data_IF_109341045822
#
_entry.id   IF_109341045822
#
_cell.length_a   1.000
_cell.length_b   1.000
_cell.length_c   1.000
_cell.angle_alpha   90.00
_cell.angle_beta   90.00
_cell.angle_gamma   90.00
#
_symmetry.space_group_name_H-M   'P 1'
#
loop_
_entity.id
_entity.type
_entity.pdbx_description
1 polymer ?
#
# COMPACT_ATOMS: atom_id res chain seq x y z
N UNK A 1 -11.92 12.10 23.18
CA UNK A 1 -12.99 13.68 22.56
C UNK A 1 -13.62 13.52 21.47
N UNK A 2 -13.41 12.32 20.47
CA UNK A 2 -13.91 11.77 19.19
C UNK A 2 -14.78 10.47 19.44
N UNK A 3 -14.68 9.71 20.59
CA UNK A 3 -15.23 8.59 20.84
C UNK A 3 -16.54 9.00 22.17
N UNK A 4 -16.90 10.25 22.81
CA UNK A 4 -17.86 11.14 23.69
C UNK A 4 -18.38 11.87 22.60
N UNK A 5 -18.28 11.76 21.31
CA UNK A 5 -19.22 12.41 20.13
C UNK A 5 -19.93 11.36 19.21
N UNK A 6 -19.53 10.38 19.46
CA UNK A 6 -20.33 9.01 18.82
C UNK A 6 -21.64 9.03 19.44
N UNK A 7 -21.83 8.91 21.31
CA UNK A 7 -22.59 8.79 21.91
C UNK A 7 -23.85 9.75 21.98
N UNK A 8 -22.90 10.87 21.68
CA UNK A 8 -24.21 12.19 22.10
C UNK A 8 -25.04 12.38 20.69
N UNK A 9 -25.93 11.49 20.90
CA UNK A 9 -26.83 12.26 19.54
C UNK A 9 -27.25 11.02 18.12
N UNK A 10 -27.41 9.84 18.52
CA UNK A 10 -28.54 9.07 17.85
C UNK A 10 -29.74 9.48 17.83
N UNK A 11 -29.78 10.55 16.88
CA UNK A 11 -31.21 11.06 16.74
C UNK A 11 -31.47 10.08 15.20
N UNK A 12 -32.56 9.47 15.45
CA UNK A 12 -32.88 8.56 14.48
C UNK A 12 -33.12 8.98 13.54
N UNK A 13 -32.85 8.48 12.50
CA UNK A 13 -32.40 9.28 11.37
C UNK A 13 -33.51 8.27 10.22
N UNK A 14 -34.78 8.84 9.70
CA UNK A 14 -35.66 7.94 8.81
C UNK A 14 -35.01 8.36 6.92
N UNK A 15 -33.73 8.44 6.89
CA UNK A 15 -33.13 8.35 5.83
C UNK A 15 -31.80 7.49 5.74
N UNK A 16 -31.72 6.84 5.05
CA UNK A 16 -30.04 6.13 4.91
C UNK A 16 -29.27 7.21 3.99
N UNK A 17 -28.03 7.34 4.17
CA UNK A 17 -27.15 7.49 3.59
C UNK A 17 -26.67 6.40 2.21
N UNK A 18 -26.49 7.46 0.73
CA UNK A 18 -25.99 6.48 -0.17
C UNK A 18 -25.07 5.47 -0.23
N UNK A 19 -24.13 5.90 0.55
CA UNK A 19 -22.53 4.91 1.25
C UNK A 19 -23.11 4.38 2.27
N UNK A 20 -24.26 4.21 2.99
CA UNK A 20 -24.78 3.19 4.30
C UNK A 20 -25.38 2.72 2.92
N UNK A 21 -26.64 2.64 2.12
CA UNK A 21 -27.00 2.08 1.35
C UNK A 21 -26.69 1.27 0.40
N UNK A 22 -25.73 1.66 -0.28
CA UNK A 22 -24.44 0.69 -0.68
C UNK A 22 -23.66 -0.19 -0.03
N UNK A 23 -22.62 0.45 1.04
CA UNK A 23 -22.45 -0.66 2.00
C UNK A 23 -22.85 -1.80 2.35
N UNK A 24 -24.60 -1.28 2.59
CA UNK A 24 -25.23 -2.56 3.08
C UNK A 24 -25.47 -3.69 1.82
N UNK A 25 -25.77 -3.54 0.49
CA UNK A 25 -25.90 -3.72 -0.65
C UNK A 25 -24.81 -4.96 -1.28
N UNK A 26 -23.45 -4.04 -0.66
CA UNK A 26 -22.27 -4.68 -0.95
C UNK A 26 -21.52 -6.02 0.07
N UNK A 27 -22.42 -5.94 1.53
CA UNK A 27 -22.48 -6.83 2.24
C UNK A 27 -22.78 -8.10 2.26
N UNK A 28 -21.40 -9.20 2.21
CA UNK A 28 -21.59 -10.71 2.46
C UNK A 28 -22.43 -11.16 3.64
N UNK A 29 -23.47 -11.91 3.85
CA UNK A 29 -23.90 -12.53 4.99
C UNK A 29 -24.01 -14.27 3.86
N UNK A 30 -24.16 -14.78 5.58
CA UNK A 30 -24.48 -16.34 5.44
C UNK A 30 -25.80 -16.95 4.58
N UNK A 31 -26.83 -16.29 4.23
CA UNK A 31 -28.04 -16.66 3.82
C UNK A 31 -28.13 -16.22 2.24
N UNK A 32 -26.93 -15.65 1.99
CA UNK A 32 -27.26 -14.69 0.94
C UNK A 32 -27.33 -15.15 -0.73
N UNK A 33 -28.55 -15.50 -0.88
CA UNK A 33 -28.95 -15.41 -2.47
C UNK A 33 -28.20 -13.54 -3.23
N UNK A 34 -27.37 -13.04 -2.80
CA UNK A 34 -27.23 -12.10 -3.40
C UNK A 34 -26.44 -11.83 -4.38
N UNK A 35 -27.27 -12.55 -5.72
CA UNK A 35 -26.93 -12.37 -6.89
C UNK A 35 -25.98 -11.58 -7.35
N UNK A 36 -26.01 -10.29 -7.10
CA UNK A 36 -25.18 -9.25 -7.61
C UNK A 36 -23.48 -9.49 -7.40
N UNK A 37 -22.93 -9.94 -6.02
CA UNK A 37 -21.53 -10.35 -5.82
C UNK A 37 -21.59 -11.21 -6.67
N UNK A 38 -22.36 -12.49 -7.24
CA UNK A 38 -21.74 -13.71 -7.77
C UNK A 38 -21.66 -13.29 -8.92
N UNK A 39 -22.05 -12.29 -9.74
CA UNK A 39 -22.66 -11.64 -11.49
C UNK A 39 -21.16 -11.46 -12.01
N UNK A 40 -19.86 -11.69 -11.56
CA UNK A 40 -18.69 -11.45 -12.48
C UNK A 40 -18.54 -9.94 -12.25
N UNK A 41 -18.31 -9.97 -14.06
CA UNK A 41 -17.95 -8.50 -14.57
C UNK A 41 -19.37 -7.52 -14.63
N UNK A 42 -20.72 -7.95 -14.57
CA UNK A 42 -21.80 -7.14 -14.03
C UNK A 42 -21.34 -6.51 -12.62
N UNK A 43 -21.08 -7.15 -11.82
CA UNK A 43 -20.66 -6.78 -10.25
C UNK A 43 -19.76 -5.60 -10.27
N UNK A 44 -18.45 -5.60 -10.90
CA UNK A 44 -17.20 -4.79 -10.99
C UNK A 44 -17.68 -3.51 -11.60
N UNK A 45 -18.68 -3.78 -13.01
CA UNK A 45 -19.72 -2.57 -13.49
C UNK A 45 -20.44 -1.98 -12.28
N UNK A 46 -21.35 -2.61 -11.91
CA UNK A 46 -22.32 -1.96 -10.56
C UNK A 46 -21.17 -1.34 -9.56
N UNK A 47 -20.54 -1.61 -9.23
CA UNK A 47 -19.57 -1.48 -8.04
C UNK A 47 -18.76 0.41 -8.63
N UNK A 48 -18.17 0.14 -9.94
CA UNK A 48 -17.88 1.27 -10.43
C UNK A 48 -19.25 2.73 -10.39
N UNK A 49 -20.48 2.40 -11.20
CA UNK A 49 -21.47 3.05 -11.20
C UNK A 49 -21.50 3.48 -10.06
N UNK A 50 -22.11 3.08 -8.99
CA UNK A 50 -22.55 3.14 -7.63
C UNK A 50 -21.51 4.23 -6.91
N UNK A 51 -20.37 4.06 -6.91
CA UNK A 51 -19.02 4.64 -6.42
C UNK A 51 -19.31 6.13 -7.31
N UNK A 52 -19.64 5.87 -8.78
CA UNK A 52 -19.68 7.25 -9.37
C UNK A 52 -21.12 8.03 -8.56
N UNK A 53 -22.08 7.50 -8.66
CA UNK A 53 -22.57 8.00 -8.18
C UNK A 53 -22.40 9.03 -7.22
N UNK A 54 -22.36 8.30 -6.06
CA UNK A 54 -21.39 8.49 -4.74
C UNK A 54 -20.74 9.84 -4.23
N UNK A 55 -19.02 9.99 -5.48
CA UNK A 55 -18.67 10.52 -5.31
C UNK A 55 -19.26 11.90 -6.30
N UNK A 56 -19.95 11.81 -7.13
CA UNK A 56 -20.83 12.97 -8.11
C UNK A 56 -21.61 13.62 -6.70
N UNK A 57 -22.17 12.95 -6.14
CA UNK A 57 -23.44 14.09 -4.83
C UNK A 57 -22.55 13.88 -4.03
N UNK A 58 -21.07 13.84 -3.32
CA UNK A 58 -19.57 14.25 -2.61
C UNK A 58 -19.65 15.49 -3.22
N UNK A 59 -19.01 15.39 -4.56
CA UNK A 59 -18.60 16.90 -5.17
C UNK A 59 -19.89 18.14 -5.18
N UNK A 60 -21.11 17.32 -5.69
CA UNK A 60 -22.05 18.62 -5.52
C UNK A 60 -22.15 18.75 -4.00
N UNK A 61 -22.62 17.74 -3.06
CA UNK A 61 -22.23 18.86 -1.89
C UNK A 61 -21.27 19.45 -1.78
N UNK A 62 -19.95 19.66 -1.93
CA UNK A 62 -19.05 20.67 -1.74
C UNK A 62 -19.46 21.84 -2.48
N UNK A 63 -19.92 21.51 -4.00
CA UNK A 63 -20.07 22.53 -4.68
C UNK A 63 -21.16 23.82 -4.55
N UNK A 64 -21.97 23.19 -3.63
CA UNK A 64 -23.80 23.79 -3.40
C UNK A 64 -23.58 24.21 -1.76
N UNK A 65 -22.80 23.52 -0.93
CA UNK A 65 -22.62 23.92 0.66
C UNK A 65 -20.66 24.94 0.97
N UNK A 66 -20.36 25.84 -0.23
CA UNK A 66 -19.12 26.40 -0.02
C UNK A 66 -19.54 27.39 1.37
N UNK A 67 -20.37 27.65 1.64
CA UNK A 67 -20.76 28.58 2.98
C UNK A 67 -20.25 27.76 4.34
N UNK A 68 -20.20 26.34 4.11
CA UNK A 68 -19.57 25.53 4.94
C UNK A 68 -18.38 25.66 5.42
N UNK A 69 -17.55 25.91 4.31
CA UNK A 69 -16.01 25.56 4.15
C UNK A 69 -15.24 27.25 3.75
N UNK A 70 -15.74 28.13 4.51
CA UNK A 70 -15.47 29.74 4.55
C UNK A 70 -13.74 29.17 4.52
N UNK A 71 -13.22 29.24 5.66
CA UNK A 71 -11.72 29.34 5.71
C UNK A 71 -10.95 28.10 4.36
N UNK A 72 -11.45 26.79 3.88
CA UNK A 72 -10.84 26.91 2.81
C UNK A 72 -11.57 27.21 1.28
N UNK A 73 -12.47 27.82 1.46
CA UNK A 73 -12.71 28.89 0.11
C UNK A 73 -11.85 30.10 0.21
N UNK A 74 -11.36 30.69 1.20
CA UNK A 74 -10.10 31.78 1.77
C UNK A 74 -9.09 31.36 1.55
N UNK A 75 -8.64 30.32 1.57
CA UNK A 75 -6.93 29.73 1.37
C UNK A 75 -6.87 29.69 -0.08
N UNK A 76 -8.33 29.38 -0.60
CA UNK A 76 -8.56 29.12 -2.19
C UNK A 76 -7.88 30.04 -2.95
N UNK A 77 -9.03 31.18 -2.43
CA UNK A 77 -8.83 32.45 -3.46
C UNK A 77 -7.44 33.07 -3.18
N UNK A 78 -6.44 32.87 -1.79
CA UNK A 78 -5.46 33.73 -1.83
C UNK A 78 -4.55 32.74 -2.68
N UNK A 79 -4.39 31.27 -2.94
CA UNK A 79 -3.89 30.36 -3.76
C UNK A 79 -3.86 31.08 -5.14
N UNK A 80 -5.19 31.61 -5.97
CA UNK A 80 -5.31 32.01 -6.77
C UNK A 80 -5.01 33.05 -6.71
N UNK A 81 -4.78 34.14 -5.91
CA UNK A 81 -3.88 35.54 -6.12
C UNK A 81 -2.55 35.10 -6.05
N UNK A 82 -1.89 34.21 -5.55
CA UNK A 82 -0.28 33.62 -5.27
C UNK A 82 -0.06 33.60 -6.90
N UNK A 83 -0.90 32.82 -7.73
CA UNK A 83 -0.63 32.22 -9.29
C UNK A 83 -0.74 33.34 -10.15
N UNK A 84 -0.77 34.88 -9.86
CA UNK A 84 -0.49 36.01 -10.67
C UNK A 84 -2.39 36.33 -11.42
N UNK A 85 -3.39 35.53 -10.51
CA UNK A 85 -5.00 36.03 -11.31
C UNK A 85 -4.95 37.11 -10.43
N UNK A 86 -5.24 38.22 -11.34
CA UNK A 86 -6.22 39.65 -10.93
C UNK A 86 -7.11 40.18 -12.19
N UNK A 87 -7.48 39.58 -12.63
CA UNK A 87 -8.66 39.66 -13.06
C UNK A 87 -10.04 39.00 -12.84
N UNK A 88 -10.67 39.01 -12.27
CA UNK A 88 -12.20 38.89 -11.66
C UNK A 88 -12.58 38.31 -12.45
N UNK A 89 -12.55 38.43 -14.03
CA UNK A 89 -13.70 38.37 -15.16
C UNK A 89 -13.44 36.82 -15.63
N UNK A 90 -12.20 36.76 -15.48
CA UNK A 90 -11.27 35.33 -16.06
C UNK A 90 -11.52 34.46 -15.09
N UNK A 91 -11.70 34.26 -13.87
CA UNK A 91 -12.43 33.34 -12.92
C UNK A 91 -13.33 32.98 -12.46
N UNK A 92 -14.76 33.40 -12.93
CA UNK A 92 -15.96 32.75 -12.52
C UNK A 92 -16.31 32.41 -11.41
N UNK A 93 -17.30 31.69 -11.10
CA UNK A 93 -17.98 31.00 -9.85
C UNK A 93 -16.79 29.50 -9.23
N UNK A 94 -15.65 29.96 -8.65
CA UNK A 94 -14.92 28.91 -8.27
C UNK A 94 -15.15 28.10 -7.05
N UNK A 95 -15.67 27.05 -7.38
CA UNK A 95 -15.75 25.79 -5.90
C UNK A 95 -14.22 25.42 -5.23
N UNK A 96 -14.24 25.87 -4.13
CA UNK A 96 -13.79 25.19 -3.78
C UNK A 96 -13.32 23.25 -2.77
N UNK A 97 -13.17 22.45 -3.25
CA UNK A 97 -13.09 21.67 -2.45
C UNK A 97 -12.20 21.60 -1.24
N UNK A 98 -12.76 21.52 -0.15
CA UNK A 98 -11.85 21.59 1.08
C UNK A 98 -11.10 20.25 1.44
N UNK A 99 -9.58 20.10 2.69
CA UNK A 99 -9.18 19.18 2.18
C UNK A 99 -9.78 18.03 3.02
N UNK A 100 -10.43 18.26 3.65
CA UNK A 100 -11.62 16.60 4.33
C UNK A 100 -12.20 15.84 3.33
N UNK A 101 -12.15 16.29 1.93
CA UNK A 101 -12.76 15.73 0.39
C UNK A 101 -11.51 15.31 0.22
N UNK A 102 -11.64 13.51 1.29
CA UNK A 102 -10.58 12.44 0.48
C UNK A 102 -10.76 12.37 -0.82
N UNK A 103 -9.14 12.31 -1.27
CA UNK A 103 -8.68 12.10 -2.74
C UNK A 103 -8.43 13.31 -3.48
N UNK A 104 -8.88 14.41 -3.30
CA UNK A 104 -8.93 15.94 -3.50
C UNK A 104 -7.50 16.42 -3.76
N UNK A 105 -6.92 17.17 -4.43
CA UNK A 105 -5.93 18.19 -4.34
C UNK A 105 -5.86 18.40 -3.10
N UNK A 106 -6.24 19.13 -2.77
CA UNK A 106 -6.06 20.00 -0.95
C UNK A 106 -5.75 18.80 0.16
N UNK A 107 -6.58 17.49 -0.19
CA UNK A 107 -6.52 16.35 0.58
C UNK A 107 -5.04 15.49 0.59
N UNK A 108 -4.74 15.15 -0.96
CA UNK A 108 -3.05 14.94 -1.11
C UNK A 108 -2.29 15.50 -0.64
N UNK A 109 -2.16 17.29 -0.71
CA UNK A 109 -1.21 18.25 -1.03
C UNK A 109 -1.12 17.89 1.06
N UNK A 110 -2.07 18.05 1.73
CA UNK A 110 -2.40 17.96 3.38
C UNK A 110 -1.08 16.42 3.93
N UNK A 111 -1.91 15.63 3.43
CA UNK A 111 -1.46 14.12 3.18
C UNK A 111 0.33 14.83 3.49
N UNK A 112 1.18 15.10 1.83
CA UNK A 112 2.41 15.15 1.83
C UNK A 112 3.17 15.97 2.87
N UNK A 113 2.24 17.61 3.38
CA UNK A 113 3.26 18.21 4.31
C UNK A 113 3.31 17.61 5.66
N UNK A 114 2.10 16.77 6.17
CA UNK A 114 2.12 15.81 7.13
C UNK A 114 2.92 14.79 6.97
N UNK A 115 3.61 14.58 5.94
CA UNK A 115 4.89 13.68 6.04
C UNK A 115 5.96 14.38 6.30
N UNK A 116 6.15 15.32 5.36
CA UNK A 116 7.26 15.89 5.35
C UNK A 116 7.33 16.89 7.18
N UNK A 117 6.34 17.06 7.59
CA UNK A 117 6.28 17.55 8.80
C UNK A 117 7.04 16.50 10.37
N UNK A 118 6.60 15.27 9.94
CA UNK A 118 6.96 13.84 10.05
C UNK A 118 8.54 13.55 10.46
N UNK A 119 8.72 13.78 9.11
CA UNK A 119 10.44 13.79 9.07
C UNK A 119 11.05 15.00 9.50
N UNK A 120 10.63 16.33 9.37
CA UNK A 120 11.57 16.77 9.89
C UNK A 120 11.29 17.05 11.26
N UNK A 121 10.76 16.38 12.00
CA UNK A 121 10.35 16.57 13.69
C UNK A 121 11.11 14.84 13.93
N UNK A 122 11.19 13.57 13.33
CA UNK A 122 11.43 12.76 13.94
C UNK A 122 12.72 11.97 13.13
N UNK A 123 13.37 12.89 12.03
CA UNK A 123 14.02 12.83 10.83
C UNK A 123 13.36 11.65 10.32
N UNK A 124 14.58 11.04 8.93
CA UNK A 124 13.99 10.09 8.07
C UNK A 124 13.97 8.64 8.26
N UNK A 125 12.93 8.36 7.80
CA UNK A 125 11.95 6.62 7.62
C UNK A 125 13.45 5.63 8.12
N UNK A 126 13.51 4.98 8.78
CA UNK A 126 14.38 3.62 8.79
C UNK A 126 14.04 2.58 8.18
N UNK A 127 12.83 2.14 7.88
CA UNK A 127 12.01 1.33 7.41
C UNK A 127 11.22 1.17 6.27
N UNK A 128 11.35 0.87 4.80
CA UNK A 128 9.95 0.92 4.30
C UNK A 128 9.69 0.03 3.86
N UNK A 129 8.41 -0.16 3.99
CA UNK A 129 8.03 -1.81 3.89
C UNK A 129 6.97 -1.47 3.13
N UNK A 130 6.86 -2.36 2.10
CA UNK A 130 5.51 -2.56 1.00
C UNK A 130 5.17 -4.08 1.04
N UNK A 131 3.60 -3.92 1.11
CA UNK A 131 2.69 -4.97 1.26
C UNK A 131 2.39 -5.44 0.17
N UNK A 132 1.97 -6.52 -0.73
CA UNK A 132 1.59 -6.58 -1.93
C UNK A 132 0.06 -7.71 -1.91
N UNK A 133 -1.10 -7.40 -1.82
CA UNK A 133 -2.14 -8.48 -1.90
C UNK A 133 -2.02 -9.49 -2.57
N UNK A 134 -2.11 -10.90 -2.44
CA UNK A 134 -2.36 -12.19 -3.06
C UNK A 134 -3.26 -12.91 -2.93
N UNK A 135 -4.05 -12.91 -4.19
CA UNK A 135 -5.46 -13.47 -4.63
C UNK A 135 -5.01 -15.20 -4.24
N UNK A 136 -4.34 -15.59 -3.78
CA UNK A 136 -3.96 -16.80 -3.42
C UNK A 136 -4.36 -17.32 -1.86
N UNK A 137 -4.55 -16.24 -0.77
CA UNK A 137 -4.64 -16.33 0.48
C UNK A 137 -5.99 -17.08 0.63
N UNK A 138 -6.01 -17.78 2.22
CA UNK A 138 -6.83 -19.12 2.06
C UNK A 138 -8.40 -18.44 2.29
N UNK A 139 -7.95 -16.97 3.16
CA UNK A 139 -9.20 -16.27 3.37
C UNK A 139 -10.29 -15.93 2.27
N UNK A 140 -9.69 -15.63 0.90
CA UNK A 140 -9.61 -15.62 -0.74
C UNK A 140 -10.59 -16.92 -0.64
N UNK A 141 -9.43 -17.63 -0.92
CA UNK A 141 -10.13 -19.22 -1.22
C UNK A 141 -11.18 -19.74 -0.62
N UNK A 142 -11.32 -19.67 0.28
CA UNK A 142 -12.64 -20.31 1.38
C UNK A 142 -14.01 -19.44 0.95
N UNK A 143 -13.81 -18.15 0.69
CA UNK A 143 -14.75 -17.21 0.31
C UNK A 143 -15.32 -17.39 -1.16
N UNK A 144 -14.42 -17.43 -2.25
CA UNK A 144 -14.94 -17.66 -3.35
C UNK A 144 -15.93 -18.83 -3.86
N UNK A 145 -16.57 -18.45 -4.64
CA UNK A 145 -17.45 -20.11 -5.61
C UNK A 145 -16.61 -20.95 -6.42
N UNK A 146 -16.70 -21.89 -6.15
CA UNK A 146 -16.01 -22.73 -7.04
C UNK A 146 -16.13 -22.53 -8.72
N UNK A 147 -17.23 -21.72 -8.63
CA UNK A 147 -17.33 -21.02 -10.63
C UNK A 147 -16.46 -19.91 -10.75
N UNK A 148 -15.95 -19.16 -9.14
CA UNK A 148 -15.96 -17.87 -9.06
C UNK A 148 -14.14 -17.32 -9.40
N UNK A 149 -13.73 -16.39 -10.10
CA UNK A 149 -12.62 -16.05 -9.67
C UNK A 149 -11.66 -14.86 -8.64
N UNK A 150 -10.91 -14.83 -8.17
CA UNK A 150 -10.73 -13.46 -7.17
C UNK A 150 -10.80 -12.26 -7.88
N UNK A 151 -10.60 -11.98 -9.14
CA UNK A 151 -10.38 -10.73 -9.99
C UNK A 151 -12.15 -10.42 -9.86
N UNK A 152 -12.96 -11.31 -10.05
CA UNK A 152 -14.59 -10.86 -10.23
C UNK A 152 -15.04 -10.24 -8.95
N UNK A 153 -14.34 -10.37 -7.61
CA UNK A 153 -14.83 -10.29 -6.05
C UNK A 153 -13.87 -9.70 -5.31
N UNK A 154 -13.67 -7.97 -5.82
CA UNK A 154 -13.02 -6.90 -5.79
C UNK A 154 -13.26 -6.32 -4.27
N UNK A 155 -14.48 -6.61 -3.61
CA UNK A 155 -15.08 -6.79 -2.47
C UNK A 155 -14.02 -7.16 -1.44
N UNK A 156 -13.97 -8.65 -1.72
CA UNK A 156 -13.43 -9.99 -0.93
C UNK A 156 -11.92 -9.12 -1.12
N UNK A 157 -10.98 -9.10 -1.83
CA UNK A 157 -9.77 -8.89 -1.80
C UNK A 157 -9.75 -7.49 -1.40
N UNK A 158 -10.19 -6.58 -1.48
CA UNK A 158 -10.46 -5.21 -0.66
C UNK A 158 -10.20 -5.54 1.23
N UNK A 159 -11.72 -6.44 1.26
CA UNK A 159 -11.47 -6.59 2.89
C UNK A 159 -10.60 -7.62 3.21
N UNK A 160 -10.12 -8.76 2.85
CA UNK A 160 -8.84 -9.31 3.23
C UNK A 160 -7.55 -8.61 3.26
N UNK A 161 -7.18 -7.85 2.22
CA UNK A 161 -5.88 -7.04 1.68
C UNK A 161 -6.21 -5.96 3.23
N UNK A 162 -7.51 -4.99 3.51
CA UNK A 162 -8.04 -4.49 4.48
C UNK A 162 -7.23 -5.27 5.75
N UNK A 163 -7.62 -6.45 6.14
CA UNK A 163 -7.50 -7.11 7.09
C UNK A 163 -5.73 -7.05 8.22
N UNK A 164 -5.01 -7.77 6.56
CA UNK A 164 -4.05 -7.67 6.98
C UNK A 164 -3.43 -7.05 7.07
N UNK A 165 -3.34 -5.64 6.99
CA UNK A 165 -2.90 -4.11 6.91
C UNK A 165 -3.41 -3.96 8.33
N UNK A 166 -4.40 -3.99 9.10
CA UNK A 166 -4.58 -3.88 9.91
C UNK A 166 -3.64 -4.91 11.27
N UNK A 167 -3.79 -5.96 10.44
CA UNK A 167 -2.54 -6.91 11.55
C UNK A 167 -1.09 -7.05 11.35
N UNK A 168 -0.75 -6.44 10.25
CA UNK A 168 0.49 -5.97 10.58
C UNK A 168 0.90 -4.74 10.68
N UNK A 169 0.32 -3.90 10.91
CA UNK A 169 -0.54 -2.03 11.77
C UNK A 169 0.21 -2.65 13.38
N UNK A 170 -0.90 -3.82 14.03
CA UNK A 170 -0.86 -4.44 15.28
C UNK A 170 0.70 -4.67 15.54
N UNK A 171 1.19 -5.75 14.62
CA UNK A 171 2.47 -6.07 14.63
C UNK A 171 3.76 -5.05 15.20
N UNK A 172 3.93 -3.92 14.29
CA UNK A 172 5.03 -2.68 13.89
C UNK A 172 4.24 -2.03 15.00
N UNK A 173 3.20 -2.00 15.40
CA UNK A 173 2.85 -0.30 16.35
C UNK A 173 2.66 -0.82 17.65
N UNK A 174 2.11 -2.13 17.93
CA UNK A 174 1.75 -2.87 19.19
C UNK A 174 3.01 -4.02 20.10
N UNK A 175 3.24 -4.53 18.63
CA UNK A 175 4.15 -6.16 18.88
C UNK A 175 5.67 -5.59 18.33
N UNK A 176 6.02 -4.27 18.28
CA UNK A 176 6.82 -3.77 18.28
C UNK A 176 8.09 -4.66 18.01
N UNK A 177 7.24 -5.53 16.65
CA UNK A 177 8.44 -6.53 16.05
C UNK A 177 9.95 -5.61 15.41
N UNK A 178 9.89 -4.79 15.25
CA UNK A 178 10.96 -3.65 14.76
C UNK A 178 11.27 -3.20 15.51
N UNK A 179 11.06 -2.65 17.24
CA UNK A 179 11.23 -2.08 18.40
C UNK A 179 10.58 -1.04 18.17
N UNK A 180 10.41 -0.09 18.76
CA UNK A 180 9.52 0.94 19.60
C UNK A 180 9.66 2.25 18.60
N UNK A 181 8.08 2.26 17.64
CA UNK A 181 8.13 3.16 16.78
C UNK A 181 7.68 5.13 17.30
N UNK A 182 8.62 6.21 16.54
CA UNK A 182 8.55 7.21 17.30
C UNK A 182 7.08 7.63 15.80
N UNK A 183 7.53 7.52 14.86
CA UNK A 183 6.28 7.69 13.64
C UNK A 183 6.24 6.60 12.75
N UNK A 184 4.47 6.92 12.01
CA UNK A 184 4.32 5.92 11.56
C UNK A 184 3.40 6.44 10.23
N UNK A 185 3.50 6.34 9.22
CA UNK A 185 2.75 6.62 8.11
C UNK A 185 2.43 5.18 7.16
N UNK A 186 1.46 5.54 6.53
CA UNK A 186 1.37 4.62 5.19
C UNK A 186 0.32 4.81 3.92
N UNK A 187 0.32 4.27 2.94
CA UNK A 187 -0.73 4.63 1.62
C UNK A 187 -1.38 3.05 0.92
N UNK A 188 -1.88 3.22 0.57
CA UNK A 188 -2.56 1.96 -0.02
C UNK A 188 -2.71 2.64 -1.60
N UNK A 189 -2.26 1.79 -2.59
CA UNK A 189 -2.50 1.76 -4.08
C UNK A 189 -2.88 1.24 -4.54
N UNK A 190 -4.20 1.42 -5.23
CA UNK A 190 -4.86 0.13 -6.54
C UNK A 190 -3.85 0.76 -7.88
N UNK A 191 -3.42 -0.29 -7.93
CA UNK A 191 -2.78 -0.01 -9.53
C UNK A 191 -3.54 -0.68 -10.40
N UNK A 192 -3.48 0.43 -11.95
CA UNK A 192 -4.73 0.02 -12.79
C UNK A 192 -4.82 -1.52 -13.42
N UNK A 193 -3.56 -2.46 -13.00
CA UNK A 193 -3.50 -3.68 -13.19
C UNK A 193 -3.05 -4.68 -12.39
N UNK A 194 -3.23 -4.20 -11.59
CA UNK A 194 -2.46 -5.03 -10.07
C UNK A 194 -3.64 -5.01 -8.55
N UNK A 195 -3.19 -6.21 -8.20
CA UNK A 195 -3.86 -6.12 -6.63
C UNK A 195 -3.38 -5.10 -6.00
N UNK A 196 -4.33 -4.68 -5.24
CA UNK A 196 -4.12 -3.15 -4.39
C UNK A 196 -2.38 -3.71 -3.30
N UNK A 197 -1.45 -2.54 -2.76
CA UNK A 197 -0.25 -2.87 -2.32
C UNK A 197 -0.66 -1.53 -1.69
N UNK A 198 0.39 -1.86 -0.44
CA UNK A 198 0.54 -0.96 0.58
C UNK A 198 2.07 0.08 0.45
N UNK A 199 2.43 0.48 0.99
CA UNK A 199 3.65 1.29 1.51
C UNK A 199 3.40 2.11 2.94
N UNK A 200 4.60 1.82 3.66
CA UNK A 200 4.67 1.30 4.87
C UNK A 200 5.89 2.94 5.19
N UNK A 201 6.04 3.68 5.61
CA UNK A 201 7.14 4.75 6.32
C UNK A 201 6.96 4.36 7.52
N UNK A 202 7.97 3.64 8.02
CA UNK A 202 8.22 3.48 9.43
C UNK A 202 9.71 4.54 10.50
N UNK A 203 9.62 5.74 11.20
CA UNK A 203 10.07 6.26 11.80
C UNK A 203 10.72 5.48 13.14
N UNK A 204 11.94 4.91 13.67
CA UNK A 204 11.81 4.23 14.69
C UNK A 204 12.52 5.42 16.25
N UNK A 205 11.93 4.84 17.05
CA UNK A 205 13.01 5.50 18.38
C UNK A 205 14.03 5.93 18.40
N UNK A 206 14.80 6.80 18.92
CA UNK A 206 16.34 7.05 18.78
C UNK A 206 17.22 6.02 19.61
N UNK A 207 16.23 5.56 20.30
CA UNK A 207 16.76 4.09 20.84
C UNK A 207 17.13 2.49 20.44
N UNK A 208 16.21 2.85 18.96
CA UNK A 208 15.82 1.61 17.94
C UNK A 208 16.26 1.65 17.13
N UNK A 209 17.42 2.61 16.92
CA UNK A 209 18.14 2.97 15.13
C UNK A 209 18.95 1.96 15.10
N UNK A 210 18.26 1.70 13.80
CA UNK A 210 19.34 0.47 12.94
C UNK A 210 20.87 1.70 12.50
N UNK A 211 21.99 1.55 13.22
CA UNK A 211 22.85 2.51 13.37
C UNK A 211 23.91 1.58 12.50
N UNK A 212 23.69 0.12 12.55
CA UNK A 212 24.94 -0.97 11.99
C UNK A 212 24.43 -1.53 11.39
N UNK A 213 25.29 -2.52 10.54
CA UNK A 213 25.14 -3.26 9.51
C UNK A 213 24.37 -4.37 9.83
N UNK A 214 24.83 -4.74 11.79
CA UNK A 214 24.10 -6.24 12.16
C UNK A 214 23.17 -6.25 12.73
N UNK A 215 22.71 -4.63 13.04
CA UNK A 215 21.40 -4.15 13.24
C UNK A 215 20.08 -4.15 11.88
N UNK A 216 20.52 -4.22 10.94
CA UNK A 216 20.12 -4.21 9.50
C UNK A 216 19.75 -5.74 9.34
N UNK A 217 21.02 -6.56 9.64
CA UNK A 217 21.17 -7.92 8.90
C UNK A 217 19.86 -9.06 10.15
N UNK A 218 19.88 -8.08 11.40
CA UNK A 218 18.98 -9.40 11.91
C UNK A 218 17.36 -8.61 12.13
N UNK A 219 17.34 -7.72 11.19
CA UNK A 219 15.63 -7.87 10.66
C UNK A 219 15.57 -8.21 9.36
N UNK A 220 16.41 -7.95 8.24
CA UNK A 220 16.65 -8.50 7.27
C UNK A 220 17.67 -9.69 6.36
N UNK A 221 16.54 -10.34 6.50
CA UNK A 221 17.43 -11.69 5.54
C UNK A 221 17.06 -11.95 4.20
N UNK A 222 18.72 -11.77 3.38
CA UNK A 222 18.33 -12.10 1.49
C UNK A 222 18.89 -13.42 1.64
N UNK A 223 18.59 -14.24 2.58
CA UNK A 223 18.64 -16.17 2.31
C UNK A 223 18.09 -16.93 3.03
N UNK A 224 18.14 -17.93 2.15
CA UNK A 224 17.12 -18.94 2.63
C UNK A 224 17.12 -19.71 3.80
N UNK A 225 15.70 -19.47 4.45
CA UNK A 225 15.51 -19.63 5.58
C UNK A 225 15.75 -21.91 5.92
N UNK A 226 16.45 -21.81 6.89
CA UNK A 226 16.83 -23.32 7.29
C UNK A 226 15.56 -24.33 7.33
N UNK A 227 15.91 -25.02 6.75
CA UNK A 227 14.68 -26.09 6.13
C UNK A 227 14.54 -26.95 7.66
N UNK A 228 15.00 -27.11 8.06
CA UNK A 228 14.70 -27.85 9.35
C UNK A 228 14.91 -26.92 10.53
N UNK A 229 14.83 -25.78 11.04
CA UNK A 229 14.25 -24.95 12.12
C UNK A 229 13.35 -23.97 11.42
N UNK A 230 13.26 -23.53 10.41
CA UNK A 230 12.15 -22.83 9.75
C UNK A 230 11.35 -23.52 8.62
N UNK A 231 10.33 -24.43 8.62
CA UNK A 231 10.12 -25.04 7.59
C UNK A 231 8.73 -24.64 6.88
N UNK A 232 8.49 -24.00 7.51
CA UNK A 232 7.10 -22.94 7.28
C UNK A 232 7.71 -21.73 6.55
N UNK A 233 8.55 -20.96 6.98
CA UNK A 233 9.26 -20.43 6.16
C UNK A 233 9.81 -19.97 5.12
N UNK A 234 10.85 -20.94 5.24
CA UNK A 234 11.21 -21.80 3.92
C UNK A 234 10.42 -22.14 3.09
N UNK A 235 9.44 -22.71 3.26
CA UNK A 235 8.42 -23.43 1.81
C UNK A 235 7.65 -21.86 1.48
N UNK A 236 7.14 -21.04 2.55
CA UNK A 236 7.15 -19.51 1.84
C UNK A 236 7.95 -18.81 1.07
N UNK A 237 8.76 -18.84 1.10
CA UNK A 237 10.28 -18.09 0.86
C UNK A 237 9.95 -18.70 -0.43
N UNK A 238 10.25 -20.45 -0.71
CA UNK A 238 10.45 -20.62 -1.81
C UNK A 238 9.61 -20.49 -3.29
N UNK A 239 8.30 -20.73 -2.14
CA UNK A 239 7.37 -20.25 -3.59
C UNK A 239 7.05 -19.06 -3.37
N UNK A 240 7.25 -18.13 -2.50
CA UNK A 240 6.95 -16.39 -3.27
C UNK A 240 7.77 -15.93 -3.65
N UNK A 241 9.21 -16.11 -2.82
CA UNK A 241 10.48 -15.00 -2.92
C UNK A 241 11.11 -15.75 -4.12
N UNK A 242 11.03 -16.09 -4.68
CA UNK A 242 11.93 -16.94 -5.55
C UNK A 242 11.59 -16.21 -6.55
N UNK A 243 13.35 -15.53 -7.16
CA UNK A 243 13.08 -14.09 -8.56
C UNK A 243 12.88 -15.35 -9.85
N UNK A 244 11.81 -15.06 -10.83
CA UNK A 244 11.72 -16.21 -11.56
C UNK A 244 12.70 -16.23 -12.65
N UNK A 245 12.93 -17.58 -13.09
CA UNK A 245 14.13 -17.49 -14.43
C UNK A 245 14.41 -16.69 -15.25
N UNK A 246 15.50 -16.48 -15.38
CA UNK A 246 15.47 -14.77 -16.50
C UNK A 246 16.99 -14.95 -16.63
N UNK A 247 17.66 -14.21 -17.50
CA UNK A 247 19.11 -13.77 -18.16
C UNK A 247 18.73 -14.94 -19.16
N UNK A 248 19.99 -16.04 -18.96
CA UNK A 248 20.15 -17.10 -20.05
C UNK A 248 19.18 -18.09 -19.70
N UNK A 249 18.79 -18.50 -18.83
CA UNK A 249 17.58 -19.39 -18.45
C UNK A 249 16.15 -19.01 -18.91
N UNK A 250 15.96 -17.50 -19.30
CA UNK A 250 14.72 -17.43 -19.72
C UNK A 250 14.37 -15.59 -20.08
N UNK A 251 15.83 -15.66 -21.60
CA UNK A 251 15.43 -14.14 -21.87
C UNK A 251 14.28 -13.46 -22.80
N UNK A 252 12.64 -14.45 -22.32
CA UNK A 252 11.42 -13.39 -22.65
C UNK A 252 10.94 -13.20 -21.76
N UNK A 253 11.63 -13.12 -20.37
CA UNK A 253 10.83 -12.75 -19.16
C UNK A 253 10.39 -11.48 -18.60
N UNK A 254 9.84 -10.97 -18.30
CA UNK A 254 9.04 -9.14 -18.36
C UNK A 254 10.31 -8.42 -17.42
N UNK A 255 10.82 -9.15 -16.92
CA UNK A 255 12.52 -8.40 -16.41
C UNK A 255 13.72 -8.55 -17.38
N UNK A 256 13.41 -9.02 -18.37
CA UNK A 256 14.57 -8.64 -18.99
C UNK A 256 14.25 -7.47 -20.35
N UNK A 257 15.43 -6.43 -20.42
CA UNK A 257 15.44 -5.64 -20.81
C UNK A 257 16.97 -5.32 -21.46
N UNK A 258 17.06 -5.41 -22.82
CA UNK A 258 18.29 -5.26 -23.67
C UNK A 258 19.84 -6.13 -23.18
N UNK A 259 19.26 -7.93 -23.32
CA UNK A 259 19.68 -8.78 -22.75
C UNK A 259 19.69 -8.99 -21.71
N UNK A 260 20.06 -7.99 -20.08
CA UNK A 260 19.80 -8.23 -19.26
C UNK A 260 19.25 -8.02 -18.08
N UNK A 261 18.99 -8.74 -16.82
CA UNK A 261 17.97 -8.65 -15.94
C UNK A 261 17.69 -7.18 -15.42
N UNK A 262 16.50 -6.56 -15.61
CA UNK A 262 16.41 -4.91 -14.71
C UNK A 262 16.81 -5.13 -13.60
N UNK A 263 16.60 -5.98 -12.93
CA UNK A 263 16.67 -6.48 -11.01
C UNK A 263 18.36 -6.52 -11.00
N UNK A 264 18.81 -6.89 -12.19
CA UNK A 264 20.46 -7.11 -11.86
C UNK A 264 20.58 -8.64 -11.77
N UNK A 265 19.60 -9.48 -11.29
CA UNK A 265 19.68 -11.05 -11.06
C UNK A 265 20.45 -11.78 -12.06
N UNK A 266 20.93 -12.76 -11.27
CA UNK A 266 21.57 -13.46 -10.19
C UNK A 266 22.24 -12.23 -9.20
N UNK A 267 21.50 -12.12 -8.21
CA UNK A 267 22.46 -11.26 -7.12
C UNK A 267 23.95 -11.91 -7.28
N UNK A 268 24.81 -10.78 -6.58
CA UNK A 268 26.12 -11.64 -5.94
C UNK A 268 26.15 -11.84 -4.30
N UNK A 269 26.90 -13.06 -4.35
CA UNK A 269 26.99 -13.29 -2.92
C UNK A 269 28.08 -12.34 -1.81
N UNK A 270 27.29 -12.05 -0.84
CA UNK A 270 27.93 -10.91 -0.06
C UNK A 270 27.93 -11.26 1.67
N UNK A 271 28.92 -11.10 2.65
CA UNK A 271 28.85 -12.06 3.62
C UNK A 271 28.51 -10.77 4.81
N UNK A 272 28.18 -9.70 4.09
CA UNK A 272 27.75 -8.38 5.35
C UNK A 272 27.30 -7.67 4.61
N UNK A 273 25.82 -6.85 5.09
CA UNK A 273 25.34 -5.88 4.32
C UNK A 273 26.01 -4.95 4.63
N UNK A 274 26.20 -3.97 3.18
CA UNK A 274 26.92 -2.61 2.67
C UNK A 274 26.07 -1.79 1.90
N UNK A 275 27.04 -0.73 1.92
CA UNK A 275 25.68 0.33 1.53
C UNK A 275 26.30 0.43 -0.30
N UNK A 276 25.57 0.05 -0.73
CA UNK A 276 25.61 -0.03 -2.63
C UNK A 276 25.87 1.65 -2.94
N UNK A 277 26.53 1.26 -4.37
CA UNK A 277 26.42 2.67 -5.30
C UNK A 277 25.99 3.90 -5.50
N UNK A 278 24.30 2.60 -5.63
CA UNK A 278 23.12 3.37 -6.11
C UNK A 278 22.77 4.19 -5.08
N UNK A 279 22.83 4.43 -4.61
CA UNK A 279 21.33 4.91 -3.43
C UNK A 279 20.81 3.28 -2.47
N UNK A 280 20.85 2.35 -3.11
CA UNK A 280 20.62 0.90 -2.68
C UNK A 280 21.31 0.18 -1.68
N UNK A 281 21.06 -0.47 -0.50
CA UNK A 281 22.10 -1.36 0.16
C UNK A 281 21.76 -2.87 -0.60
N UNK A 282 23.26 -3.01 -0.63
CA UNK A 282 23.86 -4.47 -0.81
C UNK A 282 23.81 -5.62 0.76
N UNK A 283 22.79 -6.09 0.29
CA UNK A 283 22.16 -6.64 1.26
C UNK A 283 22.83 -8.30 1.09
N UNK A 284 23.49 -8.56 2.71
CA UNK A 284 23.88 -9.98 3.26
C UNK A 284 23.20 -11.14 2.15
N UNK A 285 24.18 -12.03 1.03
CA UNK A 285 23.91 -12.98 0.61
C UNK A 285 24.68 -14.00 0.90
N UNK A 286 25.03 -14.81 2.43
CA UNK A 286 26.25 -16.25 2.26
C UNK A 286 25.99 -17.05 0.90
N UNK A 287 27.23 -17.27 0.97
CA UNK A 287 26.90 -18.51 -0.03
C UNK A 287 26.85 -19.78 1.20
N UNK A 288 25.69 -20.29 1.25
CA UNK A 288 25.40 -21.61 2.16
C UNK A 288 26.29 -22.96 1.30
N UNK A 289 26.13 -22.96 -0.13
CA UNK A 289 26.30 -24.30 -0.61
C UNK A 289 24.50 -24.27 -0.76
N UNK A 290 23.78 -24.36 0.18
CA UNK A 290 22.15 -24.90 -0.72
C UNK A 290 21.71 -24.49 -2.17
N UNK A 291 21.37 -25.56 -2.88
CA UNK A 291 20.84 -25.56 -4.25
C UNK A 291 19.34 -26.28 -3.50
N UNK A 292 18.47 -25.06 -4.14
CA UNK A 292 17.05 -25.63 -4.26
C UNK A 292 16.21 -25.86 -5.84
N UNK A 293 15.46 -26.13 -6.01
CA UNK A 293 14.88 -26.85 -7.28
C UNK A 293 13.71 -26.19 -7.14
N UNK A 294 13.40 -25.10 -8.32
CA UNK A 294 12.58 -23.82 -8.27
C UNK A 294 12.06 -23.80 -9.55
N UNK A 295 10.53 -23.97 -9.97
CA UNK A 295 10.25 -24.15 -11.42
C UNK A 295 10.93 -24.76 -12.46
N UNK A 296 11.63 -25.68 -12.28
CA UNK A 296 12.70 -26.91 -13.14
C UNK A 296 13.68 -26.82 -13.51
N UNK A 297 14.30 -25.77 -12.50
CA UNK A 297 15.81 -25.29 -12.51
C UNK A 297 15.80 -25.18 -10.82
N UNK A 298 17.42 -26.00 -10.78
CA UNK A 298 18.42 -25.83 -9.63
C UNK A 298 18.82 -24.32 -9.35
N UNK A 299 18.49 -23.70 -8.34
CA UNK A 299 18.89 -22.13 -7.83
C UNK A 299 19.50 -21.67 -6.46
N UNK A 300 20.13 -20.90 -6.38
CA UNK A 300 20.61 -20.68 -4.90
C UNK A 300 20.23 -19.79 -4.48
N UNK A 301 20.59 -19.16 -3.33
CA UNK A 301 20.43 -17.71 -2.89
C UNK A 301 20.21 -16.57 -3.45
N UNK A 302 21.19 -16.19 -4.36
CA UNK A 302 21.39 -15.12 -5.56
C UNK A 302 20.11 -14.98 -6.20
N UNK A 303 19.12 -16.57 -6.56
CA UNK A 303 17.98 -15.80 -7.37
C UNK A 303 16.53 -15.14 -5.77
N UNK A 304 16.73 -14.70 -4.64
CA UNK A 304 16.29 -15.07 -3.64
C UNK A 304 15.55 -13.12 -3.25
N UNK A 305 14.57 -13.25 -4.05
CA UNK A 305 13.98 -11.65 -3.80
C UNK A 305 13.52 -11.14 -2.56
N UNK A 306 14.03 -10.34 -2.25
CA UNK A 306 13.88 -9.38 -0.76
C UNK A 306 12.57 -8.47 -1.74
N UNK A 307 11.48 -9.06 -1.28
CA UNK A 307 10.03 -8.13 -1.79
C UNK A 307 10.10 -7.20 -0.54
N UNK A 308 10.45 -5.92 -0.38
CA UNK A 308 10.00 -4.85 0.17
C UNK A 308 10.37 -4.66 1.63
N UNK A 309 11.56 -5.23 2.42
CA UNK A 309 12.32 -3.92 3.25
C UNK A 309 13.35 -3.29 2.65
N UNK A 310 13.04 -2.22 2.25
CA UNK A 310 13.91 -1.10 1.93
C UNK A 310 14.32 -0.54 3.49
N UNK A 311 15.83 -0.01 3.36
CA UNK A 311 15.95 1.57 4.26
C UNK A 311 16.01 2.35 2.77
N UNK A 312 15.48 3.42 2.80
CA UNK A 312 15.48 4.53 1.86
C UNK A 312 15.91 5.65 1.92
N UNK A 313 16.48 6.26 1.41
CA UNK A 313 17.07 8.15 1.88
C UNK A 313 15.90 8.77 0.70
N UNK A 314 15.39 9.72 0.93
CA UNK A 314 14.44 10.21 0.35
C UNK A 314 15.16 11.16 -0.71
N UNK A 315 14.59 10.61 -1.82
CA UNK A 315 14.73 11.04 -3.83
C UNK A 315 13.44 12.14 -4.06
N UNK A 316 13.30 13.19 -3.56
CA UNK A 316 12.01 14.05 -3.65
C UNK A 316 12.65 14.75 -4.95
N UNK A 317 12.13 14.60 -6.15
CA UNK A 317 12.22 15.20 -7.81
C UNK A 317 12.64 14.97 -8.68
N UNK A 318 12.59 14.14 -9.92
CA UNK A 318 11.54 14.95 -10.56
C UNK A 318 10.71 14.16 -11.48
N UNK A 319 9.15 14.14 -10.81
CA UNK A 319 8.19 14.05 -11.69
C UNK A 319 6.79 14.85 -11.07
N UNK A 320 6.90 16.16 -11.48
CA UNK A 320 5.80 16.88 -12.10
C UNK A 320 6.73 17.98 -13.04
#
# INVERSE_FOLDING_TARGET
>A
METQNLEQGKRKRDVVSVREYYCYKLQMRNDDEDEILHTRRLFQQYSVDEYIKLETQRLDFGSFNQDLFRMSVLQGLLYVLRLGERDASNVGKQTFLPNSFIGGPRDMRQHYMDVIALVQHFGKPDLFITMTCNSSWMEIKEHLSSSDEAQNRPDLISRAFRAKIEELKTDILKRNIFGKVAAFMYTVEFQKRGLPHAHFLIILSNEQKLLTTEAYDDIIRAELPDSNREPNLHKLVLKHMMHGLCGILNPINCCMKKGCCKFKYPQKFVDQTSKGNDLYPIYRRRNTGEVVHVRGKDLYNLGLFIQSIFTWKIQLSHKY
#
